data_IF_113619367442
#
_entry.id   IF_113619367442
#
_cell.length_a   1.000
_cell.length_b   1.000
_cell.length_c   1.000
_cell.angle_alpha   90.00
_cell.angle_beta   90.00
_cell.angle_gamma   90.00
#
_symmetry.space_group_name_H-M   'P 1'
#
loop_
_entity.id
_entity.type
_entity.pdbx_description
1 polymer ?
#
# COMPACT_ATOMS: atom_id res chain seq x y z
N UNK A 1 -13.73 -15.47 -80.13
CA UNK A 1 -14.56 -15.40 -78.67
C UNK A 1 -13.55 -16.45 -77.75
N UNK A 2 -12.74 -15.76 -76.91
CA UNK A 2 -11.53 -15.73 -76.26
C UNK A 2 -12.02 -15.62 -74.75
N UNK A 3 -11.45 -16.45 -74.41
CA UNK A 3 -11.70 -16.43 -72.51
C UNK A 3 -10.26 -15.91 -71.89
N UNK A 4 -10.81 -14.90 -71.48
CA UNK A 4 -9.73 -14.23 -70.02
C UNK A 4 -9.30 -15.16 -68.96
N UNK A 5 -8.16 -15.26 -68.68
CA UNK A 5 -7.54 -15.93 -67.95
C UNK A 5 -8.15 -15.55 -66.09
N UNK A 6 -8.90 -16.35 -65.39
CA UNK A 6 -9.40 -15.73 -63.88
C UNK A 6 -8.20 -16.59 -63.18
N UNK A 7 -6.74 -15.93 -63.00
CA UNK A 7 -5.78 -16.36 -62.29
C UNK A 7 -5.38 -15.10 -61.86
N UNK A 8 -5.22 -13.95 -61.65
CA UNK A 8 -4.64 -13.03 -60.81
C UNK A 8 -4.72 -12.58 -59.71
N UNK A 9 -5.73 -12.78 -59.19
CA UNK A 9 -6.56 -11.81 -57.96
C UNK A 9 -6.35 -12.28 -56.76
N UNK A 10 -5.96 -13.57 -56.61
CA UNK A 10 -5.96 -14.05 -55.26
C UNK A 10 -4.56 -14.39 -55.18
N UNK A 11 -3.35 -14.10 -56.10
CA UNK A 11 -2.11 -14.24 -55.53
C UNK A 11 -1.78 -12.70 -54.44
N UNK A 12 -2.56 -11.71 -55.07
CA UNK A 12 -1.58 -10.30 -55.15
C UNK A 12 -2.57 -9.99 -53.81
N UNK A 13 -3.62 -10.71 -53.47
CA UNK A 13 -4.30 -10.63 -51.79
C UNK A 13 -3.19 -11.34 -50.89
N UNK A 14 -2.68 -12.62 -51.37
CA UNK A 14 -2.37 -12.85 -49.86
C UNK A 14 -0.41 -12.64 -50.73
N UNK A 15 -0.05 -12.34 -51.33
CA UNK A 15 1.34 -11.41 -51.40
C UNK A 15 1.05 -9.60 -50.34
N UNK A 16 -0.45 -9.43 -50.41
CA UNK A 16 -0.34 -8.25 -49.66
C UNK A 16 -0.46 -8.64 -48.15
N UNK A 17 -0.96 -9.57 -47.97
CA UNK A 17 -1.27 -10.18 -46.45
C UNK A 17 0.29 -10.42 -45.86
N UNK A 18 0.84 -11.48 -46.76
CA UNK A 18 2.31 -11.45 -46.09
C UNK A 18 3.24 -10.45 -46.05
N UNK A 19 2.99 -9.52 -46.67
CA UNK A 19 3.98 -8.19 -46.71
C UNK A 19 3.18 -7.14 -45.09
N UNK A 20 2.16 -7.27 -45.23
CA UNK A 20 1.44 -6.36 -44.02
C UNK A 20 1.92 -7.09 -42.74
N UNK A 21 2.17 -8.56 -42.93
CA UNK A 21 2.72 -9.27 -42.12
C UNK A 21 4.54 -9.54 -41.19
N UNK A 22 4.65 -9.33 -42.44
CA UNK A 22 6.37 -8.79 -42.18
C UNK A 22 6.29 -7.35 -41.48
N UNK A 23 5.79 -6.51 -42.04
CA UNK A 23 5.84 -4.95 -41.55
C UNK A 23 5.51 -4.94 -40.13
N UNK A 24 4.43 -5.86 -39.53
CA UNK A 24 3.98 -6.31 -38.02
C UNK A 24 5.14 -6.84 -37.33
N UNK A 25 6.17 -7.59 -38.09
CA UNK A 25 7.19 -8.35 -37.23
C UNK A 25 8.19 -7.58 -36.97
N UNK A 26 8.70 -6.68 -38.21
CA UNK A 26 9.40 -5.55 -37.94
C UNK A 26 9.83 -4.62 -37.21
N UNK A 27 7.91 -4.16 -37.14
CA UNK A 27 7.44 -2.99 -36.06
C UNK A 27 7.54 -3.52 -34.27
N UNK A 28 7.39 -4.84 -34.39
CA UNK A 28 7.65 -5.52 -33.10
C UNK A 28 9.30 -5.62 -32.65
N UNK A 29 9.95 -5.65 -34.07
CA UNK A 29 11.60 -6.18 -33.21
C UNK A 29 12.06 -4.67 -32.98
N UNK A 30 11.35 -3.41 -33.45
CA UNK A 30 11.79 -2.30 -33.20
C UNK A 30 11.38 -1.92 -31.75
N UNK A 31 10.43 -2.36 -31.21
CA UNK A 31 10.06 -1.85 -30.04
C UNK A 31 10.61 -3.20 -28.49
N UNK A 32 10.86 -3.73 -29.25
CA UNK A 32 11.63 -4.88 -28.66
C UNK A 32 13.34 -4.37 -28.20
N UNK A 33 13.83 -3.87 -28.95
CA UNK A 33 14.99 -2.68 -29.19
C UNK A 33 15.10 -1.82 -28.82
N UNK A 34 13.85 -0.95 -28.40
CA UNK A 34 13.68 0.29 -27.84
C UNK A 34 13.08 -0.08 -25.94
N UNK A 35 13.23 -1.05 -25.97
CA UNK A 35 12.35 -1.98 -24.34
C UNK A 35 14.34 -2.03 -23.62
N UNK A 36 14.67 -3.10 -24.60
CA UNK A 36 16.51 -3.40 -24.14
C UNK A 36 17.09 -2.67 -23.72
N UNK A 37 16.95 -1.18 -25.14
CA UNK A 37 17.89 0.22 -25.04
C UNK A 37 17.61 0.78 -23.66
N UNK A 38 16.26 0.96 -23.08
CA UNK A 38 15.61 1.96 -22.47
C UNK A 38 16.13 0.94 -20.79
N UNK A 39 15.96 -0.21 -21.03
CA UNK A 39 16.13 -1.11 -19.86
C UNK A 39 17.65 -1.03 -19.64
N UNK A 40 18.52 -1.22 -20.34
CA UNK A 40 20.28 -1.03 -20.17
C UNK A 40 20.12 0.27 -19.61
N UNK A 41 20.06 1.41 -20.68
CA UNK A 41 19.76 2.64 -19.93
C UNK A 41 19.75 3.28 -18.62
N UNK A 42 18.34 2.31 -18.32
CA UNK A 42 17.56 2.62 -16.79
C UNK A 42 18.29 1.81 -15.79
N UNK A 43 19.08 0.81 -16.05
CA UNK A 43 20.22 -0.13 -15.31
C UNK A 43 21.75 0.57 -14.71
N UNK A 44 22.00 1.78 -15.85
CA UNK A 44 23.18 2.23 -15.87
C UNK A 44 22.91 3.36 -15.05
N UNK A 45 21.98 4.07 -14.77
CA UNK A 45 21.55 5.39 -13.56
C UNK A 45 21.02 4.63 -12.56
N UNK A 46 20.97 3.56 -12.41
CA UNK A 46 20.82 2.70 -10.77
C UNK A 46 21.66 2.56 -9.74
N UNK A 47 22.77 2.13 -10.45
CA UNK A 47 23.86 1.36 -9.72
C UNK A 47 24.90 1.90 -9.25
N UNK A 48 24.40 2.84 -8.87
CA UNK A 48 26.06 3.88 -8.68
C UNK A 48 26.38 4.35 -7.25
N UNK A 49 24.79 5.14 -6.87
CA UNK A 49 24.44 5.98 -5.59
C UNK A 49 23.59 5.71 -4.36
N UNK A 50 22.35 4.75 -5.20
CA UNK A 50 21.44 4.47 -4.01
C UNK A 50 21.63 3.24 -3.24
N UNK A 51 22.64 2.45 -3.55
CA UNK A 51 23.26 1.12 -3.02
C UNK A 51 23.71 1.56 -1.78
N UNK A 52 24.55 2.74 -1.84
CA UNK A 52 25.39 3.20 -1.12
C UNK A 52 24.15 4.35 -0.07
N UNK A 53 23.42 4.86 -0.43
CA UNK A 53 22.51 5.52 0.54
C UNK A 53 21.56 4.59 0.99
N UNK A 54 21.13 3.54 0.39
CA UNK A 54 20.58 2.21 1.02
C UNK A 54 21.25 1.91 2.41
N UNK A 55 22.50 1.72 2.45
CA UNK A 55 23.17 0.58 3.34
C UNK A 55 23.68 1.92 4.46
N UNK A 56 23.44 2.95 4.06
CA UNK A 56 23.71 4.08 4.99
C UNK A 56 22.38 4.27 6.28
N UNK A 57 21.13 4.38 5.33
CA UNK A 57 19.55 4.05 5.65
C UNK A 57 19.82 3.15 7.04
N UNK A 58 20.30 2.22 6.48
CA UNK A 58 19.95 0.76 7.11
C UNK A 58 21.03 0.85 8.33
N UNK A 59 22.00 1.52 8.43
CA UNK A 59 22.43 2.14 9.78
C UNK A 59 21.92 3.05 10.84
N UNK A 60 20.78 3.49 10.59
CA UNK A 60 20.18 4.53 11.18
C UNK A 60 19.52 3.61 12.16
N UNK A 61 19.45 3.55 13.49
CA UNK A 61 18.22 2.80 14.49
C UNK A 61 16.53 3.40 14.31
N UNK A 62 15.70 2.54 14.29
CA UNK A 62 14.24 2.46 14.29
C UNK A 62 13.48 4.15 14.69
N UNK A 63 14.68 4.92 15.89
CA UNK A 63 14.42 6.16 15.88
C UNK A 63 14.67 7.48 15.20
N UNK A 64 15.73 7.00 13.81
CA UNK A 64 16.11 7.65 12.75
C UNK A 64 14.92 7.89 11.78
N UNK A 65 13.95 6.75 12.04
CA UNK A 65 12.69 6.43 11.01
C UNK A 65 11.09 7.22 11.67
N UNK A 66 11.34 7.10 12.68
CA UNK A 66 10.29 7.68 13.60
C UNK A 66 10.13 9.23 13.89
N UNK A 67 10.09 10.12 12.56
CA UNK A 67 10.59 11.54 12.90
C UNK A 67 8.76 11.95 12.46
N UNK A 68 7.81 11.94 12.22
CA UNK A 68 6.56 12.16 12.43
C UNK A 68 5.81 12.66 13.66
N UNK A 69 5.41 11.37 14.91
CA UNK A 69 5.36 11.15 16.17
C UNK A 69 6.20 12.51 16.75
N UNK A 70 7.43 12.52 16.57
CA UNK A 70 8.42 13.78 17.26
C UNK A 70 8.31 15.17 16.71
N UNK A 71 7.90 15.18 15.51
CA UNK A 71 7.54 16.56 14.79
C UNK A 71 6.23 17.48 15.94
N UNK A 72 6.94 19.06 15.93
CA UNK A 72 5.75 19.81 16.96
C UNK A 72 4.41 20.12 15.94
N UNK A 73 5.20 20.13 14.79
CA UNK A 73 3.80 20.32 13.94
C UNK A 73 3.00 18.92 14.09
N UNK A 74 2.96 18.08 13.90
CA UNK A 74 1.76 16.77 14.02
C UNK A 74 1.15 16.77 15.79
N UNK A 75 1.63 17.33 17.08
CA UNK A 75 1.55 17.51 17.85
C UNK A 75 0.31 18.47 17.81
N UNK A 76 0.59 19.63 17.37
CA UNK A 76 -0.03 20.43 17.58
C UNK A 76 -1.42 20.33 16.65
N UNK A 77 -1.08 19.45 15.28
CA UNK A 77 -2.37 19.36 14.60
C UNK A 77 -3.59 17.95 15.35
N UNK A 78 -2.79 17.10 16.42
CA UNK A 78 -3.54 16.60 17.10
C UNK A 78 -4.19 17.12 18.16
N UNK A 79 -3.59 17.95 18.55
CA UNK A 79 -4.15 18.48 20.06
C UNK A 79 -5.48 19.68 19.00
N UNK A 80 -5.06 20.35 17.74
CA UNK A 80 -6.10 21.10 17.63
C UNK A 80 -7.54 19.87 16.69
N UNK A 81 -7.19 18.96 16.73
CA UNK A 81 -7.73 18.08 15.79
C UNK A 81 -9.01 17.60 17.04
N UNK A 82 -8.31 17.19 18.36
CA UNK A 82 -9.21 16.65 19.69
C UNK A 82 -9.89 18.09 20.06
N UNK A 83 -9.73 19.26 20.18
CA UNK A 83 -10.36 20.55 20.34
C UNK A 83 -11.39 20.66 19.48
N UNK A 84 -11.53 20.37 18.23
CA UNK A 84 -12.45 20.83 17.24
C UNK A 84 -13.38 19.58 16.67
N UNK A 85 -12.99 18.35 17.41
CA UNK A 85 -13.61 17.04 17.55
C UNK A 85 -15.02 17.07 17.93
N UNK A 86 -15.20 18.23 19.06
CA UNK A 86 -16.14 18.50 20.01
C UNK A 86 -16.97 19.03 19.53
N UNK A 87 -16.85 20.47 18.62
CA UNK A 87 -17.42 21.16 18.06
C UNK A 87 -18.09 21.10 16.69
N UNK A 88 -19.87 21.72 16.81
CA UNK A 88 -19.98 21.52 15.89
C UNK A 88 -19.41 22.21 14.61
N UNK A 89 -19.51 21.27 13.39
CA UNK A 89 -18.95 22.34 11.78
C UNK A 89 -19.63 23.33 11.49
N UNK A 90 -19.03 24.45 10.95
CA UNK A 90 -18.66 25.43 10.67
C UNK A 90 -18.71 25.78 9.34
N UNK A 91 -19.41 26.71 8.25
CA UNK A 91 -18.92 26.49 7.15
C UNK A 91 -18.43 27.52 6.80
N UNK A 92 -17.91 28.59 7.58
CA UNK A 92 -17.30 29.41 7.25
C UNK A 92 -16.04 30.03 7.87
N UNK A 93 -15.19 28.79 8.48
CA UNK A 93 -14.44 28.42 9.26
C UNK A 93 -12.97 28.22 8.28
N UNK A 94 -12.28 29.60 7.72
CA UNK A 94 -11.16 29.15 7.09
C UNK A 94 -10.13 28.13 7.87
N UNK A 95 -10.25 28.18 9.00
CA UNK A 95 -9.03 27.72 9.78
C UNK A 95 -10.00 26.19 9.73
N UNK A 96 -10.70 26.15 9.77
CA UNK A 96 -11.45 24.48 9.65
C UNK A 96 -11.11 23.94 8.01
N UNK A 97 -11.06 24.64 7.17
CA UNK A 97 -10.69 23.83 5.95
C UNK A 97 -8.70 23.91 5.97
N UNK A 98 -8.44 25.28 6.61
CA UNK A 98 -6.78 24.65 6.18
C UNK A 98 -6.82 23.34 7.20
N UNK A 99 -7.00 22.82 8.35
CA UNK A 99 -7.21 21.76 9.36
C UNK A 99 -7.24 20.40 8.69
N UNK A 100 -8.32 20.41 7.26
CA UNK A 100 -8.82 19.34 6.73
C UNK A 100 -7.64 19.01 5.97
N UNK A 101 -7.28 20.27 5.18
CA UNK A 101 -6.31 20.39 4.12
C UNK A 101 -5.29 19.78 4.91
N UNK A 102 -4.44 20.07 5.66
CA UNK A 102 -3.21 19.22 6.79
C UNK A 102 -3.66 17.95 7.11
N UNK A 103 -4.62 17.75 7.60
CA UNK A 103 -4.99 16.24 7.88
C UNK A 103 -4.40 15.30 6.73
N UNK A 104 -5.34 15.77 5.84
CA UNK A 104 -4.83 14.95 4.17
C UNK A 104 -3.42 14.79 4.16
N UNK A 105 -2.89 16.03 4.57
CA UNK A 105 -0.76 15.55 4.25
C UNK A 105 -0.19 14.89 4.98
N UNK A 106 -1.04 15.13 6.25
CA UNK A 106 -0.58 14.11 7.33
C UNK A 106 -0.86 12.81 7.39
N UNK A 107 -1.91 12.40 6.91
CA UNK A 107 -2.38 11.07 6.39
C UNK A 107 -1.33 10.32 5.04
N UNK A 108 -0.70 11.19 4.33
CA UNK A 108 0.22 10.48 2.93
C UNK A 108 1.73 10.43 3.95
N UNK A 109 1.01 11.44 4.80
CA UNK A 109 2.90 11.14 5.66
C UNK A 109 2.83 10.00 6.63
N UNK A 110 1.75 9.59 7.13
CA UNK A 110 1.52 8.52 8.46
C UNK A 110 1.71 7.02 7.28
N UNK A 111 1.46 7.78 6.38
CA UNK A 111 1.35 6.25 5.50
C UNK A 111 2.49 5.54 5.01
N UNK A 112 3.36 6.86 4.71
CA UNK A 112 4.82 6.46 4.34
C UNK A 112 5.57 6.25 5.45
N UNK A 113 5.58 7.04 6.55
CA UNK A 113 6.61 6.83 7.66
C UNK A 113 6.39 4.73 8.26
N UNK A 114 5.16 4.81 8.38
CA UNK A 114 4.60 3.35 8.53
C UNK A 114 5.08 2.13 7.44
N UNK A 115 5.14 2.66 6.57
CA UNK A 115 5.86 1.85 5.53
C UNK A 115 7.43 1.82 5.74
N UNK A 116 7.99 2.70 6.04
CA UNK A 116 9.30 2.73 5.81
C UNK A 116 9.96 1.60 7.29
N UNK A 117 8.96 2.24 8.60
CA UNK A 117 9.22 1.26 9.73
C UNK A 117 8.78 -0.15 9.36
N UNK A 118 7.56 -0.49 9.15
CA UNK A 118 7.50 -1.69 8.54
C UNK A 118 8.48 -2.75 8.11
N UNK A 119 9.42 -2.10 6.77
CA UNK A 119 10.08 -2.24 5.99
C UNK A 119 11.40 -2.56 6.90
N UNK A 120 11.57 -1.55 7.72
CA UNK A 120 12.80 -1.62 9.24
C UNK A 120 12.95 -2.72 10.05
N UNK A 121 11.64 -3.25 10.19
CA UNK A 121 11.15 -4.22 11.20
C UNK A 121 10.95 -5.38 10.50
N UNK A 122 10.80 -5.22 9.48
CA UNK A 122 11.07 -6.66 8.41
C UNK A 122 12.43 -7.25 8.27
N UNK A 123 13.24 -6.24 7.92
CA UNK A 123 14.38 -6.91 7.89
C UNK A 123 15.29 -7.22 9.05
N UNK A 124 15.14 -6.22 10.20
CA UNK A 124 15.58 -7.26 11.58
C UNK A 124 14.60 -8.40 11.75
N UNK A 125 13.61 -8.68 11.90
CA UNK A 125 12.70 -9.86 12.19
C UNK A 125 12.79 -10.99 11.20
N UNK A 126 13.05 -10.98 10.34
CA UNK A 126 13.17 -11.67 9.26
C UNK A 126 14.85 -12.27 9.72
N UNK A 127 15.55 -11.99 10.36
CA UNK A 127 16.52 -13.02 11.16
C UNK A 127 15.79 -14.09 12.03
N UNK A 128 14.98 -14.03 12.36
CA UNK A 128 13.93 -14.89 13.60
C UNK A 128 12.67 -15.76 12.45
N UNK A 129 12.75 -14.94 11.47
CA UNK A 129 11.34 -15.33 11.42
C UNK A 129 10.75 -15.11 9.82
N UNK A 130 11.99 -15.17 8.73
CA UNK A 130 12.00 -14.97 7.30
C UNK A 130 10.80 -15.11 7.03
N UNK A 131 10.43 -16.12 6.84
CA UNK A 131 8.57 -16.70 6.30
C UNK A 131 7.58 -15.54 6.66
N UNK A 132 7.00 -14.88 8.39
CA UNK A 132 6.60 -14.64 8.68
C UNK A 132 5.44 -13.25 7.49
N UNK A 133 6.91 -12.59 6.39
CA UNK A 133 6.19 -11.79 5.56
C UNK A 133 5.62 -12.18 4.91
N UNK A 134 5.52 -13.65 4.19
CA UNK A 134 5.01 -14.26 3.00
C UNK A 134 3.84 -14.59 3.62
N UNK A 135 3.40 -15.03 4.60
CA UNK A 135 2.27 -15.68 5.66
C UNK A 135 1.62 -14.73 6.23
N UNK A 136 1.60 -13.13 6.61
CA UNK A 136 1.17 -11.88 6.77
C UNK A 136 1.35 -10.62 6.09
N UNK A 137 0.94 -10.59 4.79
CA UNK A 137 0.80 -9.75 3.60
C UNK A 137 0.33 -8.39 4.35
N UNK A 138 -0.32 -8.47 5.70
CA UNK A 138 -1.23 -7.34 5.74
C UNK A 138 -0.04 -6.50 6.74
N UNK A 139 0.84 -5.14 6.42
CA UNK A 139 1.91 -4.35 7.20
C UNK A 139 1.78 -4.79 8.59
N UNK A 140 -0.28 -4.39 9.15
CA UNK A 140 -0.22 -4.05 10.63
C UNK A 140 -0.43 -5.26 11.57
N UNK A 141 -1.01 -6.19 10.48
CA UNK A 141 -1.36 -7.35 11.19
C UNK A 141 0.16 -7.90 11.56
N UNK A 142 1.21 -7.67 10.50
CA UNK A 142 2.43 -8.50 10.87
C UNK A 142 3.27 -7.86 12.01
N UNK A 143 3.19 -6.00 11.99
CA UNK A 143 3.36 -5.23 13.44
C UNK A 143 2.89 -6.08 14.49
N UNK A 144 1.99 -6.34 14.42
CA UNK A 144 0.89 -6.93 15.90
C UNK A 144 1.54 -8.17 16.29
N UNK A 145 1.57 -9.08 15.00
CA UNK A 145 1.93 -10.02 15.34
C UNK A 145 3.29 -10.32 15.77
N UNK A 146 4.62 -9.71 15.19
CA UNK A 146 5.67 -9.04 15.98
C UNK A 146 5.70 -8.82 16.92
N UNK A 147 5.14 -7.97 17.20
CA UNK A 147 4.75 -7.15 18.70
C UNK A 147 4.16 -8.36 19.96
N UNK A 148 3.26 -8.94 19.25
CA UNK A 148 3.16 -10.36 20.48
C UNK A 148 3.93 -11.50 20.31
N UNK A 149 4.32 -12.20 19.48
CA UNK A 149 5.74 -12.58 19.65
C UNK A 149 6.83 -12.45 19.88
N UNK A 150 7.33 -11.24 20.35
CA UNK A 150 8.62 -11.08 20.74
C UNK A 150 9.81 -11.98 20.30
N UNK A 151 10.58 -12.45 21.48
CA UNK A 151 11.49 -13.26 20.90
C UNK A 151 11.15 -14.49 21.24
N UNK A 152 9.73 -15.29 21.48
CA UNK A 152 9.33 -16.46 21.48
C UNK A 152 9.58 -17.37 20.70
N UNK A 153 10.22 -18.48 20.94
CA UNK A 153 10.76 -19.22 20.01
C UNK A 153 9.77 -20.72 19.99
N UNK A 154 9.15 -20.79 21.20
CA UNK A 154 7.75 -21.92 22.01
C UNK A 154 6.31 -21.10 21.02
N UNK A 155 6.20 -21.45 19.75
CA UNK A 155 4.78 -20.89 19.14
C UNK A 155 3.43 -21.15 20.20
N UNK A 156 4.13 -22.48 20.90
CA UNK A 156 2.99 -22.56 21.80
C UNK A 156 2.27 -21.97 22.87
N UNK A 157 3.24 -20.99 23.03
CA UNK A 157 3.29 -19.66 24.40
C UNK A 157 2.30 -18.56 23.49
N UNK A 158 2.57 -18.32 22.24
CA UNK A 158 1.77 -17.42 22.04
C UNK A 158 0.74 -17.45 21.30
N UNK A 159 -0.74 -16.60 22.00
CA UNK A 159 -1.69 -16.27 21.30
C UNK A 159 -2.09 -15.39 20.43
N UNK A 160 -2.03 -16.06 18.86
CA UNK A 160 -2.47 -14.67 18.33
C UNK A 160 -3.95 -15.00 17.54
N UNK A 161 -4.92 -15.55 18.04
CA UNK A 161 -6.31 -15.74 17.75
C UNK A 161 -7.12 -14.77 17.59
N UNK A 162 -6.38 -13.03 18.27
CA UNK A 162 -7.04 -11.80 18.29
C UNK A 162 -6.66 -11.39 17.37
N UNK A 163 -5.71 -11.92 16.63
CA UNK A 163 -4.68 -10.93 15.75
C UNK A 163 -5.23 -11.02 14.12
N UNK A 164 -4.89 -12.30 14.26
CA UNK A 164 -4.95 -13.55 12.82
C UNK A 164 -6.23 -14.35 12.46
N UNK A 165 -6.75 -14.81 11.22
CA UNK A 165 -7.11 -15.52 11.15
C UNK A 165 -6.80 -17.02 11.70
N UNK A 166 -8.04 -18.08 11.81
CA UNK A 166 -7.52 -19.16 12.66
C UNK A 166 -6.45 -20.61 11.87
N UNK A 167 -6.86 -20.06 10.44
CA UNK A 167 -6.17 -21.20 9.71
C UNK A 167 -4.77 -20.21 9.03
N UNK A 168 -4.55 -18.84 9.42
CA UNK A 168 -3.13 -18.06 9.27
C UNK A 168 -2.51 -18.55 10.73
N UNK A 169 -3.22 -18.59 11.91
CA UNK A 169 -2.44 -18.48 12.61
C UNK A 169 -1.89 -20.53 13.25
N UNK A 170 -2.94 -21.15 12.38
CA UNK A 170 -1.65 -22.60 12.27
C UNK A 170 -1.47 -22.64 11.59
N UNK A 171 -1.22 -21.88 10.18
CA UNK A 171 -0.24 -22.25 9.59
C UNK A 171 1.33 -21.22 10.23
N UNK A 172 0.93 -20.11 10.83
CA UNK A 172 2.06 -19.17 11.36
C UNK A 172 2.64 -20.06 12.43
N UNK A 173 1.93 -20.73 13.29
CA UNK A 173 2.45 -21.69 14.55
C UNK A 173 3.69 -23.18 13.67
N UNK A 174 2.53 -23.78 12.88
CA UNK A 174 3.69 -24.80 12.13
C UNK A 174 4.71 -24.27 11.74
N UNK A 175 4.73 -22.98 11.11
CA UNK A 175 5.78 -22.60 10.21
C UNK A 175 6.76 -22.07 11.06
N UNK A 176 6.65 -21.63 12.54
CA UNK A 176 7.08 -20.87 12.94
C UNK A 176 7.92 -22.00 14.12
N UNK A 177 7.69 -23.27 14.82
CA UNK A 177 8.04 -24.37 15.30
C UNK A 177 8.79 -24.89 14.02
N UNK A 178 9.06 -24.74 12.79
CA UNK A 178 10.21 -25.31 11.35
C UNK A 178 10.75 -24.54 11.38
N UNK A 179 10.96 -23.07 11.64
CA UNK A 179 11.94 -21.94 11.15
C UNK A 179 13.47 -22.26 11.68
N UNK A 180 14.41 -21.87 10.57
CA UNK A 180 15.89 -21.86 10.89
C UNK A 180 16.22 -20.39 11.29
N UNK A 181 15.37 -19.88 11.59
CA UNK A 181 15.67 -18.70 12.10
C UNK A 181 16.41 -18.12 13.20
N UNK A 182 17.09 -17.61 13.63
CA UNK A 182 17.48 -17.42 14.89
C UNK A 182 17.25 -16.33 15.83
N UNK A 183 16.80 -16.85 17.45
CA UNK A 183 16.42 -15.79 18.23
C UNK A 183 17.09 -14.54 18.43
N UNK A 184 16.75 -13.01 18.21
CA UNK A 184 17.02 -11.43 18.14
C UNK A 184 17.65 -11.73 19.54
N UNK A 185 19.09 -10.74 18.81
CA UNK A 185 19.44 -9.99 20.09
C UNK A 185 18.49 -8.97 21.21
N UNK A 186 19.01 -8.39 22.21
CA UNK A 186 18.38 -7.92 23.17
C UNK A 186 17.91 -6.38 22.62
N UNK A 187 19.21 -6.37 21.80
CA UNK A 187 19.03 -4.62 21.45
C UNK A 187 17.97 -4.63 19.97
N UNK A 188 18.39 -5.62 19.42
CA UNK A 188 17.56 -5.89 17.77
C UNK A 188 15.86 -6.14 18.40
N UNK A 189 15.76 -7.02 19.39
CA UNK A 189 14.25 -6.75 19.94
C UNK A 189 13.66 -5.51 19.97
N UNK A 190 14.67 -4.73 21.21
CA UNK A 190 14.01 -3.45 21.63
C UNK A 190 13.95 -2.65 20.54
N UNK A 191 14.34 -2.49 19.34
CA UNK A 191 14.43 -1.81 18.11
C UNK A 191 13.22 -2.27 17.74
N UNK A 192 12.83 -3.51 17.15
CA UNK A 192 11.70 -4.00 16.69
C UNK A 192 10.43 -3.56 16.99
N UNK A 193 10.26 -3.96 19.21
CA UNK A 193 9.30 -3.53 19.60
C UNK A 193 9.10 -2.01 19.62
N UNK A 194 9.70 -0.83 19.61
CA UNK A 194 9.57 0.42 19.14
C UNK A 194 9.01 1.12 17.89
N UNK A 195 9.40 -0.29 16.96
CA UNK A 195 9.02 -0.05 16.18
C UNK A 195 7.25 0.08 15.85
N UNK A 196 7.31 -1.56 16.47
CA UNK A 196 5.81 -1.59 16.37
C UNK A 196 4.90 -0.96 17.05
N UNK A 197 5.46 -0.56 18.49
CA UNK A 197 4.70 0.40 19.37
C UNK A 197 4.37 1.90 18.28
N UNK A 198 5.63 1.79 17.69
CA UNK A 198 5.37 3.60 17.48
C UNK A 198 4.24 3.65 15.88
N UNK A 199 4.01 2.27 15.06
CA UNK A 199 3.41 2.38 14.22
C UNK A 199 1.94 1.90 14.62
N UNK A 200 1.50 1.24 15.99
CA UNK A 200 0.90 1.23 16.20
C UNK A 200 -0.19 2.41 16.62
N UNK A 201 0.61 3.33 17.01
CA UNK A 201 -0.17 4.79 17.67
C UNK A 201 -0.07 5.34 16.58
N UNK A 202 0.32 5.31 15.72
CA UNK A 202 0.21 5.84 14.16
C UNK A 202 -1.20 5.52 13.68
N UNK A 203 -1.28 3.92 13.67
CA UNK A 203 -2.89 4.13 13.03
C UNK A 203 -4.01 3.86 13.92
N UNK A 204 -3.51 4.11 15.42
CA UNK A 204 -4.60 5.07 16.56
C UNK A 204 -5.21 6.40 16.12
N UNK A 205 -3.93 7.37 15.95
CA UNK A 205 -3.80 8.53 15.61
C UNK A 205 -4.83 8.52 14.24
N UNK A 206 -4.81 7.99 13.07
CA UNK A 206 -5.02 7.80 11.74
C UNK A 206 -6.39 7.77 11.81
N UNK A 207 -6.96 6.40 12.71
CA UNK A 207 -7.97 6.19 12.88
C UNK A 207 -8.83 7.72 13.48
N UNK A 208 -8.53 8.53 14.18
CA UNK A 208 -8.80 9.75 14.79
C UNK A 208 -8.99 10.82 14.10
N UNK A 209 -8.02 10.35 13.11
CA UNK A 209 -7.89 11.90 11.97
C UNK A 209 -9.35 11.90 11.35
N UNK A 210 -9.50 10.11 10.41
CA UNK A 210 -10.30 9.85 9.48
C UNK A 210 -11.81 10.12 10.45
N UNK A 211 -12.06 9.56 11.82
CA UNK A 211 -13.24 9.88 12.46
C UNK A 211 -13.54 11.32 12.49
N UNK A 212 -12.62 12.09 12.70
CA UNK A 212 -12.02 13.72 12.42
C UNK A 212 -13.30 13.95 10.89
N UNK A 213 -12.45 13.82 10.17
CA UNK A 213 -12.48 14.48 8.72
C UNK A 213 -13.96 13.50 7.70
N UNK A 214 -14.40 12.09 8.71
CA UNK A 214 -15.90 11.87 8.31
C UNK A 214 -17.11 12.97 8.64
N UNK A 215 -16.32 13.09 10.43
CA UNK A 215 -17.94 14.28 10.46
C UNK A 215 -18.06 15.64 9.77
N UNK A 216 -16.78 15.88 9.17
CA UNK A 216 -16.75 16.98 8.54
C UNK A 216 -17.16 16.90 6.74
N UNK A 217 -16.81 15.59 6.14
CA UNK A 217 -17.16 15.48 4.80
C UNK A 217 -18.39 15.60 4.07
N UNK A 218 -19.61 16.11 4.76
CA UNK A 218 -21.07 16.26 4.57
C UNK A 218 -20.93 17.93 3.80
N UNK A 219 -19.94 18.04 4.32
CA UNK A 219 -19.65 19.76 4.50
C UNK A 219 -18.06 20.15 3.08
N UNK A 220 -17.72 19.66 3.19
CA UNK A 220 -16.65 19.63 2.03
C UNK A 220 -16.91 18.79 1.02
N UNK A 221 -17.62 17.54 0.77
CA UNK A 221 -17.79 17.52 -0.35
C UNK A 221 -18.88 16.81 -0.30
N UNK A 222 -19.93 17.36 -0.34
CA UNK A 222 -21.40 16.96 0.28
C UNK A 222 -21.85 15.68 -1.00
N UNK A 223 -21.59 15.98 -2.29
CA UNK A 223 -22.18 15.13 -3.69
C UNK A 223 -21.27 13.63 -3.45
N UNK A 224 -20.20 13.42 -2.85
CA UNK A 224 -18.99 12.79 -3.07
C UNK A 224 -20.15 11.59 -1.77
N UNK A 225 -19.61 12.23 -0.44
CA UNK A 225 -20.38 12.06 0.41
C UNK A 225 -22.00 11.23 0.35
N UNK A 226 -22.60 11.65 -0.88
CA UNK A 226 -24.13 10.92 -0.74
C UNK A 226 -24.27 10.12 -1.61
N UNK A 227 -22.78 9.82 -2.64
CA UNK A 227 -23.07 8.66 -2.99
C UNK A 227 -22.65 7.62 -2.79
N UNK A 228 -21.28 7.63 -2.00
CA UNK A 228 -20.45 6.83 -1.71
C UNK A 228 -20.51 6.33 -0.07
N UNK A 229 -21.27 7.80 0.99
CA UNK A 229 -21.25 7.67 2.65
C UNK A 229 -19.88 8.37 2.55
N UNK A 230 -19.66 9.22 4.40
CA UNK A 230 -19.05 9.91 4.40
C UNK A 230 -17.63 8.87 5.09
N UNK A 231 -18.13 8.05 5.45
CA UNK A 231 -16.98 7.10 5.78
C UNK A 231 -15.96 7.06 4.60
N UNK A 232 -16.37 6.16 4.01
CA UNK A 232 -16.00 5.75 2.24
C UNK A 232 -15.16 7.12 1.48
N UNK A 233 -15.99 8.31 1.85
CA UNK A 233 -15.53 9.61 1.35
C UNK A 233 -14.42 10.27 2.17
N UNK A 234 -14.54 10.03 3.16
CA UNK A 234 -12.85 10.79 4.19
C UNK A 234 -12.08 9.88 3.68
N UNK A 235 -12.10 8.40 3.67
CA UNK A 235 -10.68 7.55 3.26
C UNK A 235 -10.70 7.29 1.78
N UNK A 236 -11.10 8.07 0.81
CA UNK A 236 -10.70 7.91 -0.72
C UNK A 236 -9.59 9.46 -0.65
N UNK A 237 -10.60 10.41 0.13
CA UNK A 237 -9.95 11.94 0.19
C UNK A 237 -8.76 12.04 0.51
N UNK A 238 -8.49 11.16 2.29
CA UNK A 238 -7.21 10.92 2.57
C UNK A 238 -6.66 10.31 2.14
N UNK A 239 -7.14 9.34 1.41
CA UNK A 239 -5.63 8.30 0.30
C UNK A 239 -5.33 9.46 -0.88
N UNK A 240 -5.90 9.72 -1.51
CA UNK A 240 -5.53 10.59 -2.37
C UNK A 240 -4.68 12.33 -2.03
N UNK A 241 -4.68 12.27 -0.91
CA UNK A 241 -4.01 13.36 -0.48
C UNK A 241 -4.80 14.49 -0.01
N UNK A 242 -6.25 14.85 -0.94
CA UNK A 242 -7.04 16.05 -0.75
C UNK A 242 -8.26 16.01 -1.58
N UNK A 243 -9.20 16.52 -1.87
CA UNK A 243 -10.23 16.49 -2.78
C UNK A 243 -9.91 16.91 -4.28
N UNK A 244 -8.82 17.83 -4.24
CA UNK A 244 -8.60 18.12 -5.64
C UNK A 244 -7.67 17.35 -6.29
N UNK A 245 -6.98 16.40 -5.57
CA UNK A 245 -6.05 15.39 -6.24
C UNK A 245 -6.79 14.18 -6.46
N UNK A 246 -8.06 13.89 -5.49
CA UNK A 246 -9.22 12.96 -5.98
C UNK A 246 -9.49 12.79 -7.27
N UNK A 247 -10.36 14.17 -7.67
CA UNK A 247 -10.58 14.61 -8.74
C UNK A 247 -10.13 14.54 -10.12
N UNK A 248 -8.51 14.77 -10.04
CA UNK A 248 -7.48 13.94 -10.78
C UNK A 248 -7.13 12.76 -11.10
N UNK A 249 -7.21 11.67 -10.22
CA UNK A 249 -7.42 10.14 -10.09
C UNK A 249 -7.98 9.68 -11.53
N UNK A 250 -7.32 9.09 -12.33
CA UNK A 250 -7.83 8.29 -13.43
C UNK A 250 -9.36 6.86 -12.84
N UNK A 251 -10.09 6.85 -13.25
CA UNK A 251 -11.53 6.09 -12.89
C UNK A 251 -11.12 4.63 -12.97
N UNK A 252 -10.09 4.04 -13.39
CA UNK A 252 -9.64 2.81 -13.52
C UNK A 252 -8.65 2.90 -12.44
N UNK A 253 -8.01 4.04 -11.58
CA UNK A 253 -7.28 3.36 -10.19
C UNK A 253 -8.26 3.84 -9.36
N UNK A 254 -9.16 4.61 -9.26
CA UNK A 254 -10.04 4.64 -8.71
C UNK A 254 -10.91 3.40 -7.67
N UNK A 255 -11.05 2.35 -8.95
CA UNK A 255 -11.28 1.27 -8.43
C UNK A 255 -10.50 0.23 -7.67
N UNK A 256 -9.25 0.46 -7.83
CA UNK A 256 -8.38 -0.16 -6.90
C UNK A 256 -7.34 0.45 -5.74
N UNK A 257 -7.89 1.96 -5.56
CA UNK A 257 -7.53 2.58 -4.60
C UNK A 257 -7.92 1.60 -3.44
N UNK A 258 -6.78 1.66 -2.20
CA UNK A 258 -7.12 1.31 -1.22
C UNK A 258 -7.35 -0.41 -0.89
N UNK A 259 -6.58 -1.20 -2.09
CA UNK A 259 -6.60 -2.23 -2.55
C UNK A 259 -5.35 -2.78 -1.78
N UNK A 260 -5.77 -3.74 -0.48
CA UNK A 260 -5.17 -4.49 0.43
C UNK A 260 -3.77 -5.76 -0.82
N UNK A 261 -3.02 -5.88 -0.89
CA UNK A 261 -2.19 -6.84 -1.24
C UNK A 261 -2.52 -8.13 -0.43
N UNK A 262 -3.20 -9.05 -0.39
CA UNK A 262 -3.68 -10.71 -0.13
C UNK A 262 -3.01 -11.56 -0.93
N UNK A 263 -2.36 -12.52 -0.36
CA UNK A 263 -1.57 -13.59 -0.72
C UNK A 263 -2.24 -14.57 -0.96
N UNK A 264 -2.41 -14.89 -2.26
CA UNK A 264 -2.96 -16.49 -2.80
C UNK A 264 -1.79 -17.67 -2.04
N UNK A 265 -2.08 -17.53 -0.89
CA UNK A 265 -1.37 -18.23 0.18
C UNK A 265 -2.08 -19.70 -0.35
N UNK A 266 -1.52 -20.76 -0.99
CA UNK A 266 -2.48 -22.02 -1.22
C UNK A 266 -3.53 -22.79 -0.09
N UNK A 267 -4.23 -22.05 1.01
CA UNK A 267 -4.55 -22.69 1.82
C UNK A 267 -5.77 -21.45 2.73
N UNK A 268 -5.59 -20.44 2.09
CA UNK A 268 -6.82 -19.87 2.84
C UNK A 268 -7.41 -18.95 1.84
N UNK A 269 -9.00 -19.31 2.19
CA UNK A 269 -10.27 -18.79 1.73
C UNK A 269 -10.80 -17.57 2.12
N UNK A 270 -10.02 -16.80 2.44
CA UNK A 270 -10.01 -15.28 2.22
C UNK A 270 -9.48 -14.42 1.43
N UNK A 271 -9.63 -15.11 0.09
CA UNK A 271 -8.87 -14.43 -0.91
C UNK A 271 -9.63 -13.10 -1.50
N UNK A 272 -9.20 -11.98 -0.86
CA UNK A 272 -10.24 -10.39 -1.29
C UNK A 272 -10.01 -10.55 -2.63
N UNK A 273 -11.13 -10.10 -3.38
CA UNK A 273 -11.57 -10.37 -4.63
C UNK A 273 -10.21 -9.65 -5.24
N UNK A 274 -9.67 -9.93 -6.60
CA UNK A 274 -8.75 -9.20 -6.89
C UNK A 274 -8.98 -8.07 -7.85
N UNK A 275 -8.20 -7.29 -7.68
CA UNK A 275 -8.33 -5.84 -7.85
C UNK A 275 -9.79 -4.87 -7.60
N UNK A 276 -10.10 -5.47 -6.65
CA UNK A 276 -11.07 -4.74 -5.56
C UNK A 276 -10.39 -3.79 -4.53
N UNK A 277 -11.06 -2.55 -4.72
CA UNK A 277 -10.75 -1.03 -3.82
C UNK A 277 -11.52 -0.82 -2.78
N UNK A 278 -11.74 0.20 -2.40
CA UNK A 278 -12.51 0.55 -0.89
C UNK A 278 -14.05 0.78 -1.85
N UNK A 279 -14.05 1.13 -2.69
CA UNK A 279 -15.13 1.37 -3.84
C UNK A 279 -16.06 0.21 -3.84
N UNK A 280 -15.56 -1.34 -3.49
CA UNK A 280 -15.99 -2.34 -3.98
C UNK A 280 -17.28 -2.47 -2.61
N UNK A 281 -17.32 -2.02 -1.18
CA UNK A 281 -17.72 -1.95 -0.16
C UNK A 281 -18.61 -0.68 0.04
N UNK A 282 -19.10 0.29 -1.30
CA UNK A 282 -20.27 1.04 -1.09
C UNK A 282 -21.74 0.25 -1.84
N UNK A 283 -22.83 0.85 -1.02
CA UNK A 283 -23.66 0.18 -1.48
C UNK A 283 -24.49 0.31 -2.82
N UNK A 284 -23.54 1.08 -3.40
CA UNK A 284 -23.93 1.52 -4.82
C UNK A 284 -23.40 0.48 -5.66
N UNK A 285 -22.72 -0.34 -5.04
CA UNK A 285 -21.35 -1.38 -6.25
C UNK A 285 -22.22 -2.91 -5.77
N UNK A 286 -22.39 -2.95 -4.87
CA UNK A 286 -22.87 -4.18 -4.21
C UNK A 286 -24.33 -4.42 -4.49
#
# INVERSE_FOLDING_TARGET
>A
MELAPRGNMALTLADSFLNDLDELEEDNDEEQQQEETNEELANDLEDSDDDKMEDVLKNEGVDAKIKLQTSERYRRHMTAIAERSEKPASFDDEEEYALIVESNEILVKMDAELHEVHAYVNDLYGKKFPELETLVPSKLEYLRVVAQMGNEMDMTQVDLSGILPPTVVMVVSVTGSTTSGQPLTESELGECMRGCDACLRLEDDKGTILQYLQSRMSMLAPNLTHLVGPSLAALLVGMAGGLADLARVPACNMTVMGQEKRYLGGFGMVAGMPHTGVLYFCDLVQ
#
